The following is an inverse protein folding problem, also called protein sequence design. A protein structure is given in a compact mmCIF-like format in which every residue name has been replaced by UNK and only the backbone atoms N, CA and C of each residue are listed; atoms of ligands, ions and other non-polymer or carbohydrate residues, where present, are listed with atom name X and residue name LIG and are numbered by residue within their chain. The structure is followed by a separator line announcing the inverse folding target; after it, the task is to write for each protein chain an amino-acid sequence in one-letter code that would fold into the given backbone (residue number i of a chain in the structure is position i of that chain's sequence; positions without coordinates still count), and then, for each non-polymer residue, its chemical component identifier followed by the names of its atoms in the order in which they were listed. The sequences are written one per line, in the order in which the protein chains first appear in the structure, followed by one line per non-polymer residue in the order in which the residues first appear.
data_IF_557964238717
#
_entry.id   IF_557964238717
#
_cell.length_a   1.000
_cell.length_b   1.000
_cell.length_c   1.000
_cell.angle_alpha   90.00
_cell.angle_beta   90.00
_cell.angle_gamma   90.00
#
_symmetry.space_group_name_H-M   'P 1'
#
loop_
_entity.id
_entity.type
_entity.pdbx_description
1 polymer ?
#
# COMPACT_ATOMS: atom_id res chain seq x y z
N UNK A 1 3.27 3.40 -11.24
CA UNK A 1 4.13 3.96 -11.92
C UNK A 1 4.19 5.15 -12.58
N UNK A 2 3.71 5.00 -14.03
CA UNK A 2 4.11 6.14 -14.92
C UNK A 2 3.31 7.91 -14.27
N UNK A 3 2.49 7.51 -13.08
CA UNK A 3 2.24 8.80 -12.96
C UNK A 3 2.73 9.35 -11.65
N UNK A 4 4.08 8.81 -11.16
CA UNK A 4 4.39 9.47 -10.27
C UNK A 4 5.60 9.58 -11.14
N UNK A 5 6.25 9.04 -11.92
CA UNK A 5 6.97 9.47 -12.98
C UNK A 5 6.65 10.75 -13.51
N UNK A 6 5.67 10.80 -14.09
CA UNK A 6 5.26 12.18 -14.39
C UNK A 6 5.33 13.64 -13.27
N UNK A 7 4.54 12.89 -12.14
CA UNK A 7 4.54 14.01 -11.28
C UNK A 7 5.94 14.49 -10.46
N UNK A 8 7.10 13.34 -10.58
CA UNK A 8 8.43 14.04 -10.22
C UNK A 8 9.29 14.41 -11.09
N UNK A 9 8.92 14.51 -12.20
CA UNK A 9 9.06 15.70 -13.57
C UNK A 9 9.51 16.82 -13.29
N UNK A 10 10.86 17.56 -13.46
CA UNK A 10 10.89 18.80 -13.20
C UNK A 10 10.44 19.35 -14.05
N UNK A 11 9.66 19.34 -15.19
CA UNK A 11 8.34 20.46 -16.07
C UNK A 11 7.41 20.39 -15.47
N UNK A 12 6.82 19.34 -14.96
CA UNK A 12 5.93 19.35 -13.81
C UNK A 12 5.81 20.19 -12.67
N UNK A 13 7.01 19.91 -11.65
CA UNK A 13 7.34 20.18 -10.97
C UNK A 13 7.17 22.48 -11.03
N UNK A 14 8.13 23.01 -12.35
CA UNK A 14 7.90 24.47 -12.89
C UNK A 14 6.23 24.72 -13.17
N UNK A 15 5.79 23.73 -13.46
CA UNK A 15 4.60 23.80 -14.30
C UNK A 15 3.12 24.03 -12.75
N UNK A 16 3.72 23.20 -11.81
CA UNK A 16 3.00 23.72 -10.40
C UNK A 16 3.70 24.87 -9.88
N UNK A 17 4.71 25.37 -10.02
CA UNK A 17 5.39 26.56 -9.47
C UNK A 17 4.89 27.98 -9.71
N UNK A 18 4.61 27.73 -10.98
CA UNK A 18 4.30 28.84 -11.81
C UNK A 18 2.53 29.15 -12.00
N UNK A 19 2.12 28.01 -11.59
CA UNK A 19 0.48 28.43 -11.61
C UNK A 19 0.27 28.33 -9.84
N UNK A 20 1.14 28.89 -8.67
CA UNK A 20 0.82 28.96 -8.07
C UNK A 20 -0.01 27.36 -7.23
N UNK A 21 0.41 26.29 -7.39
CA UNK A 21 -0.61 25.39 -7.40
C UNK A 21 0.76 24.42 -6.40
N UNK A 22 -0.01 24.07 -4.89
CA UNK A 22 1.04 23.10 -4.25
C UNK A 22 1.31 22.74 -4.41
N UNK A 23 3.20 21.77 -4.81
CA UNK A 23 3.61 20.91 -5.32
C UNK A 23 3.32 19.66 -4.49
N UNK A 24 2.16 19.54 -4.31
CA UNK A 24 2.00 17.70 -3.39
C UNK A 24 1.23 16.59 -4.34
N UNK A 25 1.48 15.41 -3.95
CA UNK A 25 0.31 14.29 -4.47
C UNK A 25 -0.30 13.52 -3.34
N UNK A 26 -1.16 13.30 -3.43
CA UNK A 26 -2.24 12.44 -2.38
C UNK A 26 -2.93 11.01 -2.87
N UNK A 27 -2.40 10.03 -2.45
CA UNK A 27 -2.74 8.27 -3.09
C UNK A 27 -3.52 8.18 -2.22
N UNK A 28 -5.08 7.58 -2.48
CA UNK A 28 -5.43 6.61 -1.65
C UNK A 28 -5.32 5.29 -2.27
N UNK A 29 -4.58 4.44 -1.21
CA UNK A 29 -4.93 2.73 -1.82
C UNK A 29 -5.74 2.08 -0.74
N UNK A 30 -6.80 1.39 -1.54
CA UNK A 30 -7.56 0.59 -0.63
C UNK A 30 -8.53 -0.48 -0.85
N UNK A 31 -8.75 -1.35 0.09
CA UNK A 31 -9.49 -2.74 0.06
C UNK A 31 -8.87 -3.68 0.88
N UNK A 32 -9.32 -5.31 0.77
CA UNK A 32 -8.98 -5.95 1.81
C UNK A 32 -7.47 -6.47 2.61
N UNK A 33 -7.97 -6.36 3.69
CA UNK A 33 -6.50 -6.31 4.35
C UNK A 33 -5.67 -7.73 3.25
N UNK A 34 -3.81 -7.60 3.44
CA UNK A 34 -3.12 -8.33 2.92
C UNK A 34 -3.15 -8.18 1.67
N UNK A 35 -3.77 -7.36 0.62
CA UNK A 35 -3.12 -7.27 -0.28
C UNK A 35 -1.90 -6.34 -1.10
N UNK A 36 -1.14 -6.10 0.23
CA UNK A 36 0.53 -5.52 0.12
C UNK A 36 -0.18 -3.83 -0.33
N UNK A 37 -0.81 -3.38 0.64
CA UNK A 37 -0.99 -1.74 0.42
C UNK A 37 0.01 -0.81 0.75
N UNK A 38 0.36 -1.27 2.17
CA UNK A 38 1.57 -0.45 3.35
C UNK A 38 2.97 -1.13 2.51
N UNK A 39 2.94 -2.60 1.81
CA UNK A 39 4.27 -3.01 1.53
C UNK A 39 4.33 -2.18 -0.08
N UNK A 40 3.41 -1.60 -0.91
CA UNK A 40 3.00 -1.11 -1.81
C UNK A 40 3.78 0.37 -1.68
N UNK A 41 3.37 1.18 -0.77
CA UNK A 41 3.97 1.68 -0.28
C UNK A 41 5.26 2.16 -0.22
N UNK A 42 6.27 1.30 0.60
CA UNK A 42 7.37 1.34 1.31
C UNK A 42 8.19 0.71 -0.22
N UNK A 43 7.51 0.35 -1.60
CA UNK A 43 8.31 0.01 -2.56
C UNK A 43 8.29 1.44 -3.25
N UNK A 44 7.16 1.73 -3.19
CA UNK A 44 7.22 3.28 -3.93
C UNK A 44 8.45 4.08 -3.42
N UNK A 45 8.36 4.65 -1.99
CA UNK A 45 9.58 5.08 -1.72
C UNK A 45 10.91 4.55 -1.95
N UNK A 46 11.53 3.06 -2.00
CA UNK A 46 12.01 2.77 -2.39
C UNK A 46 12.65 2.78 -3.72
N UNK A 47 11.55 2.70 -4.63
CA UNK A 47 12.13 3.22 -6.14
C UNK A 47 12.76 4.64 -6.56
N UNK A 48 11.57 5.30 -5.86
CA UNK A 48 12.10 6.84 -6.13
C UNK A 48 13.22 7.54 -5.04
N UNK A 49 13.84 6.36 -4.10
CA UNK A 49 14.50 7.53 -3.48
C UNK A 49 14.09 8.77 -2.05
N UNK A 50 12.71 8.02 -1.98
CA UNK A 50 12.21 8.73 -1.14
C UNK A 50 12.69 9.02 0.68
N UNK A 51 12.46 9.90 1.60
CA UNK A 51 12.67 9.60 2.72
C UNK A 51 10.88 9.02 2.97
N UNK A 52 10.94 7.71 4.09
CA UNK A 52 9.82 6.92 4.23
C UNK A 52 9.23 7.31 5.58
N UNK A 53 8.21 8.33 5.90
CA UNK A 53 7.78 8.59 7.24
C UNK A 53 6.41 7.63 7.77
N UNK A 54 6.70 6.74 8.58
CA UNK A 54 4.78 5.97 8.69
C UNK A 54 4.23 6.21 9.72
N UNK A 55 2.70 6.32 10.00
CA UNK A 55 2.29 7.09 10.75
C UNK A 55 1.38 6.03 10.86
N UNK A 56 1.48 5.61 11.85
CA UNK A 56 -0.04 4.06 12.36
C UNK A 56 -0.99 4.54 12.86
N UNK A 57 -2.42 4.96 13.23
CA UNK A 57 -3.23 5.52 13.19
C UNK A 57 -4.20 4.75 14.51
N UNK A 58 -3.58 3.70 14.67
CA UNK A 58 -4.56 2.35 15.40
C UNK A 58 -3.35 2.18 16.33
N UNK A 59 -2.17 2.88 16.78
CA UNK A 59 -1.52 3.06 17.67
C UNK A 59 -1.49 4.27 19.03
N UNK A 60 -2.50 5.40 17.83
CA UNK A 60 -2.33 6.77 18.77
C UNK A 60 -3.36 6.42 19.93
N UNK A 61 -4.28 5.33 20.03
CA UNK A 61 -5.86 5.31 20.49
C UNK A 61 -5.80 3.69 21.12
N UNK A 62 -5.11 3.61 22.39
CA UNK A 62 -5.30 2.22 22.34
C UNK A 62 -6.39 2.06 23.40
N UNK A 63 -7.69 1.62 22.42
CA UNK A 63 -9.02 1.34 22.99
C UNK A 63 -9.25 0.49 24.16
N UNK A 64 -8.15 -0.59 24.10
CA UNK A 64 -8.62 -1.14 25.10
C UNK A 64 -8.27 -0.88 26.21
N UNK A 65 -7.57 0.27 26.73
CA UNK A 65 -7.44 0.58 27.53
C UNK A 65 -8.68 1.27 28.41
N UNK A 66 -9.96 1.48 27.91
CA UNK A 66 -10.57 2.61 28.00
C UNK A 66 -12.23 2.25 27.23
N UNK A 67 -12.96 1.23 27.57
CA UNK A 67 -13.78 0.95 26.22
C UNK A 67 -14.98 1.67 26.58
N UNK A 68 -15.29 2.85 27.53
CA UNK A 68 -16.52 3.81 27.93
C UNK A 68 -15.58 5.14 27.25
N UNK A 69 -14.89 5.08 26.82
CA UNK A 69 -14.18 6.57 26.30
C UNK A 69 -14.10 6.45 24.79
N UNK A 70 -14.68 5.48 23.80
CA UNK A 70 -14.68 4.88 23.02
C UNK A 70 -15.32 6.12 21.81
N UNK A 71 -16.53 6.87 22.56
CA UNK A 71 -17.26 8.06 21.18
C UNK A 71 -16.00 9.05 21.44
N UNK A 72 -15.00 9.32 22.68
CA UNK A 72 -14.27 10.92 23.13
C UNK A 72 -13.15 10.14 22.24
N UNK A 73 -12.78 8.82 22.13
CA UNK A 73 -11.40 8.36 21.35
C UNK A 73 -11.58 8.24 19.94
N UNK A 74 -12.28 8.34 19.67
CA UNK A 74 -12.74 8.34 17.83
C UNK A 74 -13.20 9.93 17.48
N UNK A 75 -13.84 11.25 18.46
CA UNK A 75 -13.48 12.41 17.97
C UNK A 75 -12.05 13.08 17.74
N UNK A 76 -11.42 12.80 19.46
CA UNK A 76 -9.76 12.49 19.39
C UNK A 76 -9.14 12.38 17.79
N UNK A 77 -9.46 11.05 17.52
CA UNK A 77 -8.82 10.48 16.00
C UNK A 77 -9.15 11.72 14.74
N UNK A 78 -10.68 11.70 14.93
CA UNK A 78 -11.34 12.89 14.03
C UNK A 78 -10.40 14.04 13.57
N UNK A 79 -9.87 14.60 14.77
CA UNK A 79 -9.26 16.05 15.12
C UNK A 79 -7.95 16.34 14.89
N UNK A 80 -7.41 14.80 15.78
CA UNK A 80 -5.52 14.50 15.29
C UNK A 80 -5.43 14.38 14.02
N UNK A 81 -6.25 13.57 13.15
CA UNK A 81 -5.93 13.42 11.44
C UNK A 81 -6.36 14.46 10.91
N UNK A 82 -7.45 15.23 11.11
CA UNK A 82 -7.62 16.51 10.68
C UNK A 82 -6.40 17.59 10.84
N UNK A 83 -6.17 17.51 12.10
CA UNK A 83 -4.96 18.47 12.20
C UNK A 83 -3.41 17.95 11.79
N UNK A 84 -3.74 16.81 11.40
CA UNK A 84 -2.13 16.39 10.80
C UNK A 84 -2.29 16.48 9.38
N UNK A 85 -3.17 16.70 8.87
CA UNK A 85 -3.72 16.96 7.40
C UNK A 85 -3.55 18.16 7.25
N UNK A 86 -4.10 18.99 8.45
CA UNK A 86 -3.71 20.52 7.92
C UNK A 86 -2.16 20.66 7.53
N UNK A 87 -1.70 20.16 8.70
CA UNK A 87 -0.28 20.08 9.04
C UNK A 87 0.53 19.44 7.43
N UNK A 88 0.09 18.60 6.89
CA UNK A 88 0.72 17.97 5.87
C UNK A 88 0.17 18.70 4.54
N UNK A 89 -0.74 19.33 4.56
CA UNK A 89 -1.21 19.79 3.29
C UNK A 89 -2.02 21.19 3.78
N UNK A 90 -1.22 22.42 4.45
CA UNK A 90 -1.70 23.55 4.89
C UNK A 90 -1.06 24.13 4.12
N UNK A 91 -0.83 25.44 3.81
CA UNK A 91 -0.23 26.61 2.96
C UNK A 91 1.25 26.72 3.40
N UNK A 92 1.23 25.98 4.72
CA UNK A 92 2.98 26.03 5.34
C UNK A 92 3.93 24.80 5.29
N UNK A 93 3.18 24.03 4.48
CA UNK A 93 3.74 22.72 4.24
C UNK A 93 5.26 22.77 3.13
N UNK A 94 6.21 21.88 3.12
CA UNK A 94 7.13 22.17 2.37
C UNK A 94 6.66 21.21 1.23
N UNK A 95 7.00 21.85 -0.24
CA UNK A 95 6.61 21.30 -1.41
C UNK A 95 7.43 20.07 -1.65
N UNK A 96 6.76 18.83 -2.44
CA UNK A 96 7.81 17.87 -2.59
C UNK A 96 7.52 16.72 -2.16
N UNK A 97 6.17 16.61 -1.77
CA UNK A 97 5.69 15.59 -0.76
C UNK A 97 4.57 14.61 -1.68
N UNK A 98 4.89 13.26 -1.46
CA UNK A 98 3.87 12.15 -2.09
C UNK A 98 3.14 12.18 -0.20
N UNK A 99 2.10 12.20 -0.05
CA UNK A 99 1.17 11.23 0.79
C UNK A 99 0.43 10.32 0.37
N UNK A 100 0.81 8.72 0.89
CA UNK A 100 0.18 7.93 0.47
C UNK A 100 -0.73 7.72 1.91
N UNK A 101 -2.13 7.69 1.77
CA UNK A 101 -2.75 6.84 2.59
C UNK A 101 -3.26 5.15 2.19
N UNK A 102 -3.23 4.51 3.18
CA UNK A 102 -3.65 2.69 3.24
C UNK A 102 -5.12 3.00 4.18
N UNK A 103 -6.40 2.46 3.70
CA UNK A 103 -7.32 1.81 4.14
C UNK A 103 -7.76 0.54 3.64
N UNK A 104 -8.58 -0.35 4.96
CA UNK A 104 -9.68 -1.28 4.52
C UNK A 104 -10.51 -1.19 3.94
N UNK A 105 -11.06 -0.16 4.52
CA UNK A 105 -12.86 0.59 4.57
C UNK A 105 -12.98 1.46 3.71
N UNK A 106 -13.12 1.97 2.32
CA UNK A 106 -12.79 3.39 1.79
C UNK A 106 -14.72 3.78 2.36
N UNK A 107 -15.64 2.92 2.52
CA UNK A 107 -16.81 3.77 3.15
C UNK A 107 -16.66 4.45 4.59
N UNK A 108 -16.17 4.30 5.15
CA UNK A 108 -15.50 4.83 6.89
C UNK A 108 -14.69 5.75 6.81
N UNK A 109 -14.64 6.50 5.63
CA UNK A 109 -12.92 7.61 5.47
C UNK A 109 -14.12 8.81 5.69
N UNK A 110 -13.75 9.77 6.48
CA UNK A 110 -14.37 11.25 6.43
C UNK A 110 -13.99 11.90 4.76
N UNK A 111 -15.32 12.61 4.15
CA UNK A 111 -15.41 13.11 3.03
C UNK A 111 -14.25 13.85 2.73
N UNK A 112 -14.02 14.67 4.06
CA UNK A 112 -13.30 15.68 4.23
C UNK A 112 -11.71 15.75 3.86
N UNK A 113 -11.27 14.13 4.27
CA UNK A 113 -9.76 13.91 3.44
C UNK A 113 -9.85 13.22 1.72
N UNK A 114 -11.13 13.20 1.37
CA UNK A 114 -11.08 12.39 0.23
C UNK A 114 -11.31 13.81 -1.00
N UNK A 115 -11.29 14.90 -0.28
CA UNK A 115 -11.64 15.94 -1.46
C UNK A 115 -10.11 16.31 -2.43
N UNK A 116 -10.48 16.96 -3.34
CA UNK A 116 -9.36 17.07 -4.55
C UNK A 116 -8.01 18.38 -3.69
N UNK A 117 -7.21 18.16 -4.10
CA UNK A 117 -6.10 19.08 -3.51
C UNK A 117 -5.62 17.76 -1.96
N UNK A 118 -6.44 17.29 -1.41
CA UNK A 118 -5.82 16.17 -0.50
C UNK A 118 -5.75 14.92 -1.02
N UNK A 119 -6.49 14.12 -1.90
CA UNK A 119 -6.14 12.73 -2.35
C UNK A 119 -6.66 13.89 -4.02
N UNK A 120 -5.74 13.16 -4.85
CA UNK A 120 -5.85 13.18 -6.16
C UNK A 120 -5.76 11.95 -7.20
N UNK A 121 -5.66 10.71 -6.11
CA UNK A 121 -5.60 9.51 -6.79
C UNK A 121 -5.94 8.46 -6.10
N UNK A 122 -6.75 7.51 -6.52
CA UNK A 122 -7.65 6.64 -5.64
C UNK A 122 -7.34 4.75 -6.33
N UNK A 123 -6.77 4.30 -5.82
CA UNK A 123 -6.17 2.81 -6.31
C UNK A 123 -7.29 1.52 -5.42
N UNK A 124 -7.78 0.97 -5.91
CA UNK A 124 -8.45 -0.71 -5.25
C UNK A 124 -7.11 -1.36 -5.40
N UNK A 125 -6.60 -1.73 -4.44
CA UNK A 125 -5.96 -3.49 -3.91
C UNK A 125 -6.70 -4.76 -4.02
N UNK A 126 -7.77 -5.52 -5.17
CA UNK A 126 -8.21 -6.58 -4.40
C UNK A 126 -7.58 -7.94 -4.36
N UNK A 127 -7.90 -8.52 -4.75
CA UNK A 127 -8.30 -10.51 -4.27
C UNK A 127 -6.89 -10.19 -5.66
N UNK A 128 -5.95 -11.49 -5.50
CA UNK A 128 -5.73 -11.99 -6.03
C UNK A 128 -5.91 -12.83 -8.10
N UNK A 129 -5.69 -12.70 -8.76
CA UNK A 129 -5.96 -12.86 -10.05
C UNK A 129 -4.40 -14.29 -10.32
N UNK A 130 -4.89 -14.91 -11.25
CA UNK A 130 -4.28 -16.30 -11.21
C UNK A 130 -3.26 -15.37 -11.87
N UNK A 131 -2.48 -14.47 -12.63
CA UNK A 131 -1.49 -13.45 -13.01
C UNK A 131 -0.55 -13.81 -11.76
N UNK A 132 -1.18 -12.80 -10.77
CA UNK A 132 -1.16 -12.31 -9.10
C UNK A 132 -0.22 -13.38 -9.04
N UNK A 133 -0.73 -14.90 -8.57
CA UNK A 133 -0.87 -16.23 -7.87
C UNK A 133 0.46 -16.71 -8.84
N UNK A 134 0.66 -16.70 -10.26
CA UNK A 134 2.08 -17.39 -10.91
C UNK A 134 3.28 -16.19 -10.05
N UNK A 135 3.11 -15.05 -10.49
CA UNK A 135 3.79 -14.02 -10.24
C UNK A 135 4.85 -13.99 -9.05
N UNK A 136 3.70 -14.32 -7.32
CA UNK A 136 4.02 -14.53 -6.25
C UNK A 136 4.69 -15.52 -6.49
N UNK A 137 4.32 -17.20 -6.36
CA UNK A 137 5.12 -17.79 -6.95
C UNK A 137 6.56 -18.51 -7.56
N UNK A 138 7.04 -17.39 -8.66
CA UNK A 138 7.85 -17.27 -9.19
C UNK A 138 8.62 -16.24 -8.84
N UNK A 139 8.41 -15.51 -8.36
CA UNK A 139 9.02 -14.34 -7.01
C UNK A 139 9.70 -15.65 -5.97
N UNK A 140 8.87 -15.93 -5.38
CA UNK A 140 8.92 -16.49 -3.61
C UNK A 140 10.29 -17.42 -3.87
N UNK A 141 10.01 -18.44 -4.56
CA UNK A 141 10.56 -19.62 -5.23
C UNK A 141 11.85 -19.13 -5.77
N UNK A 142 11.61 -18.61 -7.21
CA UNK A 142 13.29 -17.78 -8.17
C UNK A 142 14.36 -16.62 -7.51
N UNK A 143 13.93 -15.83 -5.89
CA UNK A 143 14.50 -15.63 -5.05
C UNK A 143 15.47 -16.27 -3.75
N UNK A 144 14.91 -17.50 -3.69
CA UNK A 144 15.22 -18.41 -2.39
C UNK A 144 16.27 -18.67 -2.81
N UNK A 145 17.35 -18.41 -1.99
CA UNK A 145 19.11 -18.80 -2.47
C UNK A 145 18.98 -20.42 -2.35
N UNK A 146 18.00 -21.23 -1.03
CA UNK A 146 17.37 -22.49 -0.81
C UNK A 146 16.74 -23.20 -1.98
N UNK A 147 16.44 -22.71 -2.93
CA UNK A 147 15.71 -23.35 -3.60
C UNK A 147 17.09 -24.02 -4.64
N UNK A 148 16.30 -25.99 -4.74
CA UNK A 148 16.55 -26.57 -5.51
C UNK A 148 16.36 -26.77 -6.93
N UNK A 149 15.26 -25.94 -7.05
CA UNK A 149 14.84 -26.44 -8.51
C UNK A 149 15.43 -24.88 -9.32
N UNK A 150 15.43 -25.50 -11.18
CA UNK A 150 16.23 -24.66 -12.44
C UNK A 150 14.96 -23.77 -12.15
N UNK A 151 15.91 -22.25 -12.87
CA UNK A 151 14.54 -21.31 -13.29
C UNK A 151 13.57 -22.05 -13.96
N UNK A 152 13.63 -22.64 -15.38
CA UNK A 152 12.71 -23.42 -16.42
C UNK A 152 11.77 -24.22 -15.48
N UNK A 153 11.94 -25.21 -14.23
CA UNK A 153 11.15 -25.87 -13.64
C UNK A 153 10.59 -24.79 -12.78
N UNK A 154 10.71 -23.86 -12.09
CA UNK A 154 9.93 -22.70 -11.36
C UNK A 154 8.81 -21.98 -12.03
N UNK A 155 9.23 -22.02 -13.25
CA UNK A 155 8.34 -21.07 -13.94
C UNK A 155 6.94 -21.91 -14.59
N UNK A 156 7.68 -23.39 -15.14
CA UNK A 156 6.15 -23.93 -15.32
C UNK A 156 5.89 -24.29 -13.93
N UNK A 157 6.21 -24.44 -12.47
CA UNK A 157 5.41 -24.94 -11.57
C UNK A 157 4.47 -23.71 -11.51
N UNK A 158 5.27 -22.32 -11.50
CA UNK A 158 4.40 -21.00 -11.48
C UNK A 158 3.15 -20.68 -12.36
N UNK A 159 3.27 -21.40 -13.41
CA UNK A 159 1.98 -21.08 -14.30
C UNK A 159 0.81 -22.55 -14.19
N UNK A 160 1.12 -23.56 -14.11
CA UNK A 160 0.43 -24.55 -13.17
C UNK A 160 0.21 -24.12 -11.78
N UNK A 161 0.79 -23.70 -10.89
CA UNK A 161 0.03 -23.21 -9.83
C UNK A 161 -0.95 -21.88 -9.98
N UNK A 162 -0.60 -20.75 -10.52
CA UNK A 162 -2.01 -19.90 -11.02
C UNK A 162 -3.05 -20.11 -11.92
N UNK A 163 -2.35 -21.20 -12.59
CA UNK A 163 -4.30 -21.88 -13.07
C UNK A 163 -4.90 -22.67 -11.98
N UNK A 164 -4.13 -22.93 -11.16
CA UNK A 164 -5.12 -23.89 -10.02
C UNK A 164 -5.30 -22.72 -9.22
N UNK A 165 -5.30 -21.37 -8.82
CA UNK A 165 -5.66 -20.70 -8.05
C UNK A 165 -6.92 -20.11 -8.28
N UNK A 166 -7.92 -20.17 -7.55
CA UNK A 166 -9.18 -19.44 -7.94
C UNK A 166 -9.57 -18.23 -7.97
N UNK A 167 -9.90 -17.24 -8.85
CA UNK A 167 -9.87 -15.87 -9.10
C UNK A 167 -10.26 -15.26 -8.14
N UNK A 168 -10.33 -14.20 -7.31
CA UNK A 168 -11.30 -13.24 -6.51
C UNK A 168 -11.05 -14.12 -5.37
N UNK A 169 -10.63 -15.01 -4.83
CA UNK A 169 -10.89 -15.55 -3.13
C UNK A 169 -9.62 -15.09 -2.80
N UNK A 170 -8.75 -15.22 -3.19
CA UNK A 170 -7.13 -15.31 -2.14
C UNK A 170 -6.31 -13.89 -1.84
N UNK A 171 -5.68 -13.54 -0.81
CA UNK A 171 -5.46 -11.91 -0.91
C UNK A 171 -3.54 -12.21 -1.46
N UNK A 172 -2.84 -11.63 -1.77
CA UNK A 172 -1.59 -11.78 -1.90
C UNK A 172 -0.62 -12.35 -0.68
N UNK A 173 -1.27 -11.88 0.11
CA UNK A 173 -0.64 -12.84 1.89
C UNK A 173 -0.80 -13.69 2.16
N UNK A 174 -2.41 -14.55 1.45
CA UNK A 174 -2.39 -15.57 1.80
C UNK A 174 -1.97 -16.46 0.77
N UNK A 175 -2.06 -16.14 -0.10
CA UNK A 175 -0.99 -16.93 -1.02
C UNK A 175 0.20 -17.16 -1.31
N UNK A 176 1.06 -16.24 -0.56
CA UNK A 176 2.38 -16.11 0.02
C UNK A 176 2.44 -16.95 1.25
N UNK A 177 1.77 -16.95 2.03
CA UNK A 177 1.26 -18.08 3.25
C UNK A 177 1.69 -19.34 2.85
N UNK A 178 0.49 -19.86 1.85
CA UNK A 178 0.38 -21.27 1.78
C UNK A 178 1.92 -21.86 0.87
N UNK A 179 2.11 -20.42 -0.19
CA UNK A 179 3.22 -20.76 -0.85
C UNK A 179 4.63 -21.32 0.22
N UNK A 180 4.54 -20.58 1.27
CA UNK A 180 5.57 -20.40 2.25
C UNK A 180 5.52 -22.05 2.78
N UNK A 181 4.84 -22.38 3.37
CA UNK A 181 4.37 -23.65 4.35
C UNK A 181 4.51 -24.80 3.71
N UNK A 182 4.46 -24.92 2.57
CA UNK A 182 4.23 -25.62 1.49
C UNK A 182 5.88 -25.53 1.11
N UNK A 183 6.69 -24.85 0.90
CA UNK A 183 7.94 -25.15 1.16
C UNK A 183 8.88 -25.31 2.46
N UNK A 184 8.06 -25.07 3.55
CA UNK A 184 9.16 -25.55 4.51
C UNK A 184 9.25 -26.76 5.27
N UNK A 185 7.86 -27.03 4.67
CA UNK A 185 7.95 -28.88 4.66
C UNK A 185 8.59 -29.69 3.65
N UNK A 186 9.48 -29.06 2.80
CA UNK A 186 9.78 -29.28 2.13
C UNK A 186 11.41 -29.29 2.27
N UNK A 187 11.87 -28.70 3.49
CA UNK A 187 13.41 -28.30 4.37
C UNK A 187 13.36 -29.18 5.36
N UNK A 188 12.49 -29.35 5.64
CA UNK A 188 12.42 -30.75 6.97
C UNK A 188 11.91 -31.74 6.79
N UNK A 189 12.30 -32.30 5.78
CA UNK A 189 12.51 -34.02 4.75
C UNK A 189 13.94 -34.31 4.15
#
# INVERSE_FOLDING_TARGET
MQDLEVYFDAKTRAYYTANGIPYRRGILLYGPPGTGKTSLSKAIAGHFGLGLHILDLNTLTDEKAFPELREITAQIRATLLSGLLNAIGGLTARDGRLLIMTTNMMTHLDPTLIREGRIDKKYFMGYSTKVTATITLKRLFGTDPCCKHSVKEIENLSKNFGKKVPEGKFTAAEIQAYCMECGDNRKRR
#
